data_IF_587579691642
#
_entry.id   IF_587579691642
#
_cell.length_a   1.000
_cell.length_b   1.000
_cell.length_c   1.000
_cell.angle_alpha   90.00
_cell.angle_beta   90.00
_cell.angle_gamma   90.00
#
_symmetry.space_group_name_H-M   'P 1'
#
loop_
_entity.id
_entity.type
_entity.pdbx_description
1 polymer ?
#
# COMPACT_ATOMS: atom_id res chain seq x y z
N UNK A 1 -19.59 -8.32 10.94
CA UNK A 1 -18.98 -9.73 11.20
C UNK A 1 -18.03 -9.62 9.66
N UNK A 2 -17.16 -9.34 10.13
CA UNK A 2 -15.97 -9.92 8.81
C UNK A 2 -14.46 -9.27 10.52
N UNK A 3 -14.89 -10.07 10.80
CA UNK A 3 -13.15 -10.58 12.26
C UNK A 3 -12.40 -11.15 11.01
N UNK A 4 -11.71 -10.92 10.45
CA UNK A 4 -10.54 -11.60 9.98
C UNK A 4 -9.36 -11.18 10.29
N UNK A 5 -8.91 -12.18 11.56
CA UNK A 5 -7.73 -11.86 12.42
C UNK A 5 -6.45 -12.18 11.63
N UNK A 6 -5.54 -11.03 11.86
CA UNK A 6 -4.16 -11.01 12.21
C UNK A 6 -3.05 -12.39 11.52
N UNK A 7 -2.76 -12.77 11.08
CA UNK A 7 -1.61 -13.86 10.95
C UNK A 7 -0.60 -14.06 9.30
N UNK A 8 -0.18 -13.10 10.26
CA UNK A 8 1.95 -12.84 8.85
C UNK A 8 1.69 -13.10 7.34
N UNK A 9 1.54 -11.77 7.24
CA UNK A 9 1.76 -11.38 5.69
C UNK A 9 0.63 -11.14 4.92
N UNK A 10 0.46 -9.97 4.05
CA UNK A 10 -0.44 -9.52 3.17
C UNK A 10 -0.36 -10.10 1.72
N UNK A 11 -1.49 -10.94 1.32
CA UNK A 11 -1.47 -11.58 -0.36
C UNK A 11 -2.28 -10.66 -1.20
N UNK A 12 -1.75 -11.10 -2.64
CA UNK A 12 -2.36 -10.36 -3.75
C UNK A 12 -3.89 -9.68 -3.74
N UNK A 13 -4.58 -10.88 -3.28
CA UNK A 13 -5.85 -10.11 -2.91
C UNK A 13 -6.42 -9.22 -2.34
N UNK A 14 -5.58 -9.57 -1.30
CA UNK A 14 -5.73 -8.18 0.16
C UNK A 14 -4.97 -6.91 -0.73
N UNK A 15 -4.05 -7.34 -1.65
CA UNK A 15 -3.43 -5.87 -1.83
C UNK A 15 -4.12 -5.25 -2.65
N UNK A 16 -5.10 -5.95 -3.50
CA UNK A 16 -6.34 -5.46 -4.46
C UNK A 16 -7.79 -5.11 -3.81
N UNK A 17 -7.72 -5.56 -2.72
CA UNK A 17 -9.00 -4.98 -1.91
C UNK A 17 -8.66 -3.74 -1.37
N UNK A 18 -7.88 -3.90 -0.73
CA UNK A 18 -6.77 -2.50 -0.18
C UNK A 18 -6.78 -1.21 -1.29
N UNK A 19 -6.58 -1.90 -2.76
CA UNK A 19 -6.74 -0.61 -3.24
C UNK A 19 -7.72 -0.40 -4.01
N UNK A 20 -8.65 -1.18 -4.53
CA UNK A 20 -9.97 -0.81 -4.25
C UNK A 20 -10.67 -0.06 -3.32
N UNK A 21 -10.59 -0.67 -2.45
CA UNK A 21 -11.07 0.33 -0.98
C UNK A 21 -10.75 1.98 -1.21
N UNK A 22 -9.39 1.76 -1.46
CA UNK A 22 -8.85 3.49 -1.41
C UNK A 22 -9.14 4.17 -2.78
N UNK A 23 -9.62 3.52 -3.92
CA UNK A 23 -9.93 3.86 -5.08
C UNK A 23 -11.38 4.55 -4.89
N UNK A 24 -12.24 3.38 -4.53
CA UNK A 24 -13.73 3.62 -3.93
C UNK A 24 -13.95 4.73 -2.85
N UNK A 25 -13.01 4.99 -1.92
CA UNK A 25 -13.28 5.66 -1.04
C UNK A 25 -12.38 7.31 -1.32
N UNK A 26 -11.96 7.47 -2.92
CA UNK A 26 -10.79 8.48 -2.74
C UNK A 26 -10.10 9.10 -1.91
N UNK A 27 -9.30 8.18 -1.58
CA UNK A 27 -8.20 8.39 -0.13
C UNK A 27 -6.86 8.92 -1.21
N UNK A 28 -6.74 10.42 -0.61
CA UNK A 28 -5.67 10.96 -1.18
C UNK A 28 -5.00 11.46 0.30
N UNK A 29 -4.95 11.70 1.09
CA UNK A 29 -4.50 11.71 2.50
C UNK A 29 -4.13 10.63 3.60
N UNK A 30 -2.94 10.84 4.02
CA UNK A 30 -2.60 9.71 5.52
C UNK A 30 -4.34 9.77 6.27
N UNK A 31 -4.86 10.66 6.14
CA UNK A 31 -5.60 10.62 7.51
C UNK A 31 -6.56 9.72 6.79
N UNK A 32 -7.22 9.61 5.61
CA UNK A 32 -8.16 8.69 5.09
C UNK A 32 -7.57 7.12 4.80
N UNK A 33 -6.06 6.78 5.45
CA UNK A 33 -6.04 5.81 5.40
C UNK A 33 -5.84 4.92 7.03
N UNK A 34 -6.26 5.95 7.70
CA UNK A 34 -6.72 5.60 9.34
C UNK A 34 -7.13 3.95 9.39
N UNK A 35 -8.66 4.05 8.62
CA UNK A 35 -9.11 2.41 8.93
C UNK A 35 -8.32 1.53 8.47
N UNK A 36 -7.65 1.57 7.17
CA UNK A 36 -6.69 0.37 6.85
C UNK A 36 -5.77 0.11 7.75
N UNK A 37 -4.99 1.48 8.77
CA UNK A 37 -4.16 1.26 9.40
C UNK A 37 -4.65 0.10 10.69
N UNK A 38 -5.96 0.12 11.07
CA UNK A 38 -6.64 0.02 11.90
C UNK A 38 -6.60 -1.43 11.66
N UNK A 39 -7.26 -1.66 9.96
CA UNK A 39 -7.62 -3.14 9.81
C UNK A 39 -5.97 -3.89 9.96
N UNK A 40 -4.96 -3.30 9.33
CA UNK A 40 -3.96 -3.78 8.74
C UNK A 40 -2.42 -3.08 9.80
N UNK A 41 -2.85 -3.85 10.76
CA UNK A 41 -1.65 -3.10 11.79
C UNK A 41 -0.44 -3.35 11.66
N UNK A 42 0.06 -4.50 10.66
CA UNK A 42 1.29 -4.74 10.69
C UNK A 42 2.11 -4.40 8.99
N UNK A 43 0.84 -2.85 8.45
CA UNK A 43 1.38 -2.95 6.76
C UNK A 43 1.57 -1.70 7.51
N UNK A 44 3.19 -1.08 6.58
CA UNK A 44 2.95 0.53 6.96
C UNK A 44 2.56 0.81 5.36
N UNK A 45 1.32 1.79 5.33
CA UNK A 45 1.03 2.38 4.61
C UNK A 45 1.91 3.55 4.20
N UNK A 46 2.16 4.61 3.15
CA UNK A 46 3.07 5.15 2.43
C UNK A 46 2.56 6.26 1.87
N UNK A 47 2.19 7.29 1.61
CA UNK A 47 1.90 7.94 0.57
C UNK A 47 2.65 9.08 -0.18
N UNK A 48 2.92 8.76 -1.25
CA UNK A 48 3.99 9.83 -1.80
C UNK A 48 3.35 9.97 -3.55
N UNK A 49 3.65 11.36 -4.02
CA UNK A 49 3.62 11.67 -5.10
C UNK A 49 4.60 10.90 -6.37
N UNK A 50 3.78 10.59 -7.41
CA UNK A 50 4.25 9.64 -8.44
C UNK A 50 5.84 10.65 -8.75
N UNK A 51 5.86 11.35 -8.60
CA UNK A 51 7.34 12.34 -8.98
C UNK A 51 8.61 12.29 -7.86
N UNK A 52 7.96 11.85 -6.85
CA UNK A 52 8.95 10.92 -6.00
C UNK A 52 9.24 9.82 -5.71
N UNK A 53 8.41 8.91 -6.68
CA UNK A 53 8.92 7.89 -6.71
C UNK A 53 9.27 7.31 -7.69
N UNK A 54 10.00 8.13 -8.86
CA UNK A 54 10.18 7.94 -9.92
C UNK A 54 10.32 6.72 -10.82
N UNK A 55 10.71 6.04 -11.81
CA UNK A 55 10.37 4.90 -12.88
C UNK A 55 10.47 3.81 -12.22
N UNK A 56 10.05 3.63 -10.84
CA UNK A 56 9.61 2.52 -10.41
C UNK A 56 8.11 1.61 -11.02
N UNK A 57 8.47 0.34 -11.31
CA UNK A 57 7.21 -0.06 -11.92
C UNK A 57 6.65 -0.57 -10.70
N UNK A 58 4.83 0.19 -10.93
CA UNK A 58 4.10 -0.19 -10.18
C UNK A 58 3.35 -1.70 -9.57
N UNK A 59 3.26 -2.14 -8.46
CA UNK A 59 2.80 -3.41 -8.15
C UNK A 59 1.17 -3.22 -8.86
N UNK A 60 0.49 -2.43 -8.76
CA UNK A 60 -0.96 -2.06 -9.59
C UNK A 60 -1.00 -0.68 -9.54
N UNK A 61 -1.88 -0.65 -10.86
CA UNK A 61 -2.30 0.90 -11.16
C UNK A 61 -3.62 0.98 -10.94
N UNK A 62 -4.29 1.66 -10.87
CA UNK A 62 -5.11 2.59 -9.85
C UNK A 62 -5.67 3.73 -11.12
N UNK A 63 -6.86 4.37 -10.86
CA UNK A 63 -7.25 5.33 -11.75
C UNK A 63 -6.67 6.58 -11.79
N UNK A 64 -5.98 6.77 -10.16
CA UNK A 64 -5.62 8.06 -9.91
C UNK A 64 -4.34 7.70 -8.72
N UNK A 65 -3.79 6.63 -9.00
CA UNK A 65 -2.72 6.21 -8.03
C UNK A 65 -1.72 5.30 -8.65
N UNK A 66 -1.40 4.42 -8.14
CA UNK A 66 -0.50 3.22 -8.13
C UNK A 66 0.42 2.62 -6.92
N UNK A 67 -0.21 1.59 -6.53
CA UNK A 67 0.65 0.68 -5.37
C UNK A 67 2.32 0.04 -6.05
N UNK A 68 2.76 0.41 -4.93
CA UNK A 68 3.96 -0.55 -4.95
C UNK A 68 4.29 -1.31 -3.29
N UNK A 69 4.74 -1.90 -3.68
CA UNK A 69 4.97 -2.95 -2.47
C UNK A 69 6.43 -2.45 -1.79
N UNK A 70 6.15 -2.31 -0.92
CA UNK A 70 7.45 -1.94 0.22
C UNK A 70 7.96 -2.96 1.42
N UNK A 71 8.91 -3.44 0.88
CA UNK A 71 9.84 -4.03 2.43
C UNK A 71 10.74 -3.42 3.09
N UNK A 72 10.04 -3.81 4.36
CA UNK A 72 11.29 -2.94 5.78
C UNK A 72 11.94 -3.26 5.74
N UNK A 73 13.65 -2.88 5.20
CA UNK A 73 14.78 -3.81 6.19
C UNK A 73 15.07 -3.23 7.24
N UNK A 74 15.69 -4.37 8.01
CA UNK A 74 16.03 -4.11 9.31
C UNK A 74 16.94 -2.72 9.63
N UNK A 75 17.47 -2.27 8.62
CA UNK A 75 18.76 -1.41 8.38
C UNK A 75 17.85 -0.03 8.46
N UNK A 76 16.61 -0.06 8.35
CA UNK A 76 15.76 1.16 8.31
C UNK A 76 15.30 1.71 7.39
N UNK A 77 15.71 0.85 5.86
CA UNK A 77 15.45 1.51 4.72
C UNK A 77 13.98 1.14 4.01
N UNK A 78 13.04 1.43 3.79
CA UNK A 78 12.18 0.57 3.52
C UNK A 78 12.81 0.59 1.71
N UNK A 79 12.65 -0.40 0.84
CA UNK A 79 13.08 -0.81 -0.65
C UNK A 79 11.84 -1.26 -1.03
N UNK A 80 11.80 -0.82 -1.78
CA UNK A 80 10.59 -0.86 -3.33
C UNK A 80 10.81 -2.61 -3.52
N UNK A 81 9.14 -3.64 -3.65
CA UNK A 81 9.65 -4.47 -3.93
C UNK A 81 8.53 -5.26 -4.71
N UNK A 82 8.63 -5.98 -5.89
CA UNK A 82 7.54 -6.91 -5.75
C UNK A 82 7.26 -8.14 -5.53
N UNK A 83 7.83 -8.55 -4.38
CA UNK A 83 7.39 -10.10 -3.59
C UNK A 83 6.74 -9.88 -2.73
N UNK A 84 5.44 -10.25 -2.71
CA UNK A 84 4.59 -10.25 -1.73
C UNK A 84 5.09 -11.04 -0.01
N UNK A 85 5.76 -11.98 -0.81
CA UNK A 85 5.89 -12.88 0.32
C UNK A 85 6.91 -12.02 1.59
N UNK A 86 7.43 -11.15 1.09
CA UNK A 86 8.07 -10.36 1.93
C UNK A 86 7.64 -9.01 2.28
N UNK A 87 6.07 -8.85 1.84
CA UNK A 87 5.63 -7.00 1.63
C UNK A 87 5.38 -6.79 3.19
N UNK A 88 6.17 -6.12 3.52
CA UNK A 88 5.76 -5.07 5.17
C UNK A 88 5.39 -3.85 4.80
N UNK A 89 4.93 -3.32 3.74
CA UNK A 89 4.26 -1.96 3.78
C UNK A 89 3.72 -1.79 1.97
N UNK A 90 2.80 -0.76 1.94
CA UNK A 90 2.36 -0.36 0.50
C UNK A 90 2.75 1.37 0.09
N UNK A 91 3.30 1.49 -0.79
CA UNK A 91 3.26 2.50 -1.26
C UNK A 91 2.85 3.25 -1.76
N UNK A 92 1.19 4.12 -1.48
CA UNK A 92 0.64 5.08 -2.54
C UNK A 92 1.06 5.87 -3.24
N UNK A 93 1.73 5.74 -4.84
CA UNK A 93 1.84 6.85 -5.43
C UNK A 93 0.36 7.59 -6.17
N UNK A 94 -0.01 8.64 -5.61
CA UNK A 94 -0.93 9.35 -6.15
C UNK A 94 -0.52 10.27 -7.84
N UNK A 95 -1.35 9.79 -8.79
CA UNK A 95 -1.17 10.38 -9.94
C UNK A 95 -1.17 12.07 -9.74
N UNK A 96 -0.29 13.05 -10.05
CA UNK A 96 -0.31 14.22 -10.60
C UNK A 96 -1.28 14.34 -11.45
N UNK A 97 -2.53 14.95 -11.57
CA UNK A 97 -3.55 15.70 -12.41
C UNK A 97 -2.71 16.69 -13.18
#
# INVERSE_FOLDING_TARGET
MQDILTLGGINEEQIAEIGQWIERNHCESETDLSPLREEFPNLVFTLCSEDDLGFHEPFRTFSFFDLHLAAHSVSGCSSLTQYVEGCSGLVIALHEE
#
